data_IF_154327404517
#
_entry.id   IF_154327404517
#
_cell.length_a   1.000
_cell.length_b   1.000
_cell.length_c   1.000
_cell.angle_alpha   90.00
_cell.angle_beta   90.00
_cell.angle_gamma   90.00
#
_symmetry.space_group_name_H-M   'P 1'
#
loop_
_entity.id
_entity.type
_entity.pdbx_description
1 polymer ?
#
# COMPACT_ATOMS: atom_id res chain seq x y z
N UNK A 1 -13.22 18.18 -10.83
CA UNK A 1 -13.19 16.48 -10.74
C UNK A 1 -12.75 16.18 -9.42
N UNK A 2 -13.48 15.21 -8.82
CA UNK A 2 -13.38 14.59 -7.64
C UNK A 2 -12.63 13.29 -7.52
N UNK A 3 -11.66 12.96 -6.52
CA UNK A 3 -10.63 11.92 -6.67
C UNK A 3 -10.52 11.61 -5.43
N UNK A 4 -10.76 10.30 -5.48
CA UNK A 4 -10.78 9.11 -4.13
C UNK A 4 -9.00 8.57 -3.95
N UNK A 5 -8.52 9.52 -2.77
CA UNK A 5 -6.99 8.52 -2.60
C UNK A 5 -6.83 7.70 -1.30
N UNK A 6 -6.72 6.76 -1.52
CA UNK A 6 -6.05 6.21 -0.07
C UNK A 6 -4.55 6.18 -0.15
N UNK A 7 -3.66 6.43 0.97
CA UNK A 7 -2.58 6.52 1.44
C UNK A 7 -2.26 5.84 2.47
N UNK A 8 -1.20 4.50 2.05
CA UNK A 8 -0.73 3.27 2.77
C UNK A 8 0.25 3.61 3.84
N UNK A 9 -0.26 3.51 5.42
CA UNK A 9 0.81 3.72 6.10
C UNK A 9 0.99 2.31 6.99
N UNK A 10 2.16 1.98 6.17
CA UNK A 10 2.84 0.23 6.32
C UNK A 10 3.77 0.42 6.73
N UNK A 11 4.84 -0.59 7.73
CA UNK A 11 6.03 -1.03 8.48
C UNK A 11 6.83 -2.05 6.68
N UNK A 12 7.80 -1.60 6.18
CA UNK A 12 8.16 -2.72 5.66
C UNK A 12 9.41 -3.80 6.41
N UNK A 13 8.90 -4.90 6.24
CA UNK A 13 10.62 -5.46 6.52
C UNK A 13 11.89 -5.19 5.64
N UNK A 14 13.13 -4.83 6.39
CA UNK A 14 13.95 -4.53 5.65
C UNK A 14 14.58 -5.88 4.65
N UNK A 15 14.77 -5.62 3.42
CA UNK A 15 15.36 -7.04 2.63
C UNK A 15 13.89 -8.20 2.02
N UNK A 16 12.82 -8.18 2.86
CA UNK A 16 11.85 -9.29 2.43
C UNK A 16 11.07 -8.72 1.83
N UNK A 17 11.26 -8.63 0.28
CA UNK A 17 10.25 -8.28 -0.83
C UNK A 17 9.15 -9.30 -0.80
N UNK A 18 9.30 -10.56 -0.33
CA UNK A 18 8.28 -10.95 -0.59
C UNK A 18 7.10 -10.56 0.41
N UNK A 19 7.54 -10.49 1.46
CA UNK A 19 6.60 -10.12 2.57
C UNK A 19 6.30 -9.12 2.55
N UNK A 20 6.58 -7.78 1.88
CA UNK A 20 6.17 -6.56 1.12
C UNK A 20 5.21 -6.29 0.79
N UNK A 21 5.89 -6.72 -0.30
CA UNK A 21 4.70 -7.26 -1.70
C UNK A 21 3.41 -8.06 -1.73
N UNK A 22 3.31 -9.24 -0.24
CA UNK A 22 2.37 -9.12 0.47
C UNK A 22 1.29 -8.54 0.94
N UNK A 23 1.89 -7.27 2.01
CA UNK A 23 1.55 -6.25 2.79
C UNK A 23 0.77 -5.42 1.73
N UNK A 24 1.48 -5.12 0.39
CA UNK A 24 1.19 -4.12 -0.56
C UNK A 24 -0.35 -4.92 -1.08
N UNK A 25 -0.12 -6.13 -1.32
CA UNK A 25 -1.69 -6.54 -1.79
C UNK A 25 -2.61 -6.94 -0.78
N UNK A 26 -3.17 -6.96 0.53
CA UNK A 26 -3.52 -6.97 1.24
C UNK A 26 -4.05 -5.60 1.71
N UNK A 27 -3.16 -4.46 1.51
CA UNK A 27 -3.52 -2.84 1.70
C UNK A 27 -4.73 -2.99 0.49
N UNK A 28 -4.31 -3.08 -0.89
CA UNK A 28 -5.01 -2.90 -1.97
C UNK A 28 -6.61 -3.62 -1.56
N UNK A 29 -6.59 -4.63 -1.51
CA UNK A 29 -7.51 -5.17 -0.92
C UNK A 29 -8.80 -4.65 0.19
N UNK A 30 -8.10 -4.26 1.15
CA UNK A 30 -8.87 -3.50 2.18
C UNK A 30 -9.22 -2.70 1.69
N UNK A 31 -8.19 -1.25 0.72
CA UNK A 31 -8.54 0.06 0.43
C UNK A 31 -9.58 -0.02 -0.49
N UNK A 32 -9.94 -1.30 -1.46
CA UNK A 32 -10.51 -1.47 -2.06
C UNK A 32 -12.20 -1.73 -1.79
N UNK A 33 -12.01 -2.68 -0.68
CA UNK A 33 -13.31 -3.24 0.32
C UNK A 33 -14.10 -2.06 0.56
N UNK A 34 -12.77 -1.01 1.54
CA UNK A 34 -13.62 -0.28 2.53
C UNK A 34 -13.64 0.96 1.58
N UNK A 35 -13.54 1.42 0.38
CA UNK A 35 -13.88 2.64 -0.88
C UNK A 35 -14.09 2.01 -2.23
N UNK A 36 -14.53 1.69 -2.71
CA UNK A 36 -14.92 0.72 -4.35
C UNK A 36 -14.45 1.67 -4.73
N UNK A 37 -14.59 3.48 -4.98
CA UNK A 37 -14.66 4.27 -5.65
C UNK A 37 -13.29 4.55 -5.33
N UNK A 38 -12.07 4.16 -5.03
CA UNK A 38 -10.90 4.63 -5.10
C UNK A 38 -10.38 4.41 -6.05
N UNK A 39 -9.39 5.56 -6.43
CA UNK A 39 -8.77 6.03 -8.14
C UNK A 39 -7.50 6.21 -7.50
N UNK A 40 -7.09 6.42 -6.56
CA UNK A 40 -5.03 5.76 -6.32
C UNK A 40 -5.14 5.69 -5.29
N UNK A 41 -3.84 4.71 -5.11
CA UNK A 41 -3.49 4.34 -3.94
C UNK A 41 -2.09 4.49 -3.51
N UNK A 42 -1.07 5.30 -2.72
CA UNK A 42 0.20 5.67 -2.49
C UNK A 42 0.81 4.57 -1.32
N UNK A 43 1.78 4.38 -1.67
CA UNK A 43 2.02 3.74 -1.03
C UNK A 43 3.76 4.42 -0.09
N UNK A 44 4.08 4.27 0.59
CA UNK A 44 5.21 4.95 1.53
C UNK A 44 6.92 4.70 0.59
N UNK A 45 7.77 5.37 0.13
CA UNK A 45 9.30 5.65 -0.16
C UNK A 45 9.83 4.17 0.28
N UNK A 46 10.81 3.03 -0.39
CA UNK A 46 11.39 1.86 -0.45
C UNK A 46 10.31 1.00 -0.01
N UNK A 47 8.88 1.02 0.22
CA UNK A 47 8.05 -0.07 0.33
C UNK A 47 8.44 -1.28 0.21
N UNK A 48 8.88 -1.89 -0.89
CA UNK A 48 9.54 -2.94 -1.88
C UNK A 48 10.65 -3.58 -0.79
N UNK A 49 11.57 -3.01 -0.91
CA UNK A 49 12.69 -2.93 -0.25
C UNK A 49 12.40 -2.98 1.47
N UNK A 50 12.28 -2.36 1.57
CA UNK A 50 12.12 -1.19 3.07
C UNK A 50 13.66 -0.88 3.66
N UNK A 51 13.07 0.40 4.91
CA UNK A 51 14.42 1.27 4.77
C UNK A 51 14.05 1.06 6.64
N UNK A 52 15.37 1.85 6.87
CA UNK A 52 15.84 1.92 8.80
C UNK A 52 15.32 3.33 8.81
#
# INVERSE_FOLDING_TARGET
MKVNVACAQIEPVRFDVAANVKKMAEFIEKAMAQNPKTDLIIFPELIISGYE
#
